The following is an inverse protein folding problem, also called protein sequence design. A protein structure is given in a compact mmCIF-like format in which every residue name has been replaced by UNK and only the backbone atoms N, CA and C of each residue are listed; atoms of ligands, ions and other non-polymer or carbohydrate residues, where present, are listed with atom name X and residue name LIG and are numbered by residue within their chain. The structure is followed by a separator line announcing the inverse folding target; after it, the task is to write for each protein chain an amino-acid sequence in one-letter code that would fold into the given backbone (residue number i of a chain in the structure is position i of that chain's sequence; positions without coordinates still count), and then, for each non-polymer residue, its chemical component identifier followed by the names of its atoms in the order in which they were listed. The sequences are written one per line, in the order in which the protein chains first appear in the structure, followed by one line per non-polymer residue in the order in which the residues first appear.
data_IF_907786998852
#
_entry.id   IF_907786998852
#
_cell.length_a   1.000
_cell.length_b   1.000
_cell.length_c   1.000
_cell.angle_alpha   90.00
_cell.angle_beta   90.00
_cell.angle_gamma   90.00
#
_symmetry.space_group_name_H-M   'P 1'
#
loop_
_entity.id
_entity.type
_entity.pdbx_description
1 polymer ?
#
# COMPACT_ATOMS: atom_id res chain seq x y z
N UNK A 1 -5.73 -14.13 4.26
CA UNK A 1 -4.64 -13.36 4.42
C UNK A 1 -5.42 -12.17 4.87
N UNK A 2 -4.67 -11.53 5.98
CA UNK A 2 -4.60 -10.23 6.43
C UNK A 2 -3.71 -9.11 6.33
N UNK A 3 -3.30 -8.20 6.29
CA UNK A 3 -2.09 -7.15 6.46
C UNK A 3 -2.91 -5.57 7.34
N UNK A 4 -1.54 -5.04 7.62
CA UNK A 4 -1.88 -3.65 7.64
C UNK A 4 -1.35 -2.90 7.10
N UNK A 5 -1.38 -1.57 6.10
CA UNK A 5 -1.12 -0.57 5.69
C UNK A 5 -1.09 0.63 6.77
N UNK A 6 0.18 1.07 7.06
CA UNK A 6 0.34 2.53 8.08
C UNK A 6 0.91 3.56 6.86
N UNK A 7 0.49 4.99 6.95
CA UNK A 7 0.69 5.81 6.81
C UNK A 7 1.61 6.59 7.80
N UNK A 8 2.40 7.76 7.79
CA UNK A 8 2.92 7.92 8.91
C UNK A 8 3.71 9.01 8.48
N UNK A 9 4.11 10.30 9.21
CA UNK A 9 5.08 11.72 8.72
C UNK A 9 4.10 12.54 7.73
N UNK A 10 3.02 12.18 7.84
CA UNK A 10 2.25 13.08 6.71
C UNK A 10 0.98 13.74 7.51
N UNK A 11 0.40 15.13 6.71
CA UNK A 11 -0.48 15.65 7.80
C UNK A 11 -1.84 14.92 7.44
N UNK A 12 -3.20 15.26 8.12
CA UNK A 12 -3.93 14.74 8.32
C UNK A 12 -4.84 14.56 7.23
N UNK A 13 -4.68 15.66 6.29
CA UNK A 13 -5.69 15.66 4.85
C UNK A 13 -4.93 14.93 3.58
N UNK A 14 -3.75 14.48 3.79
CA UNK A 14 -2.63 14.04 2.78
C UNK A 14 -3.63 12.33 2.67
N UNK A 15 -3.87 12.55 1.08
CA UNK A 15 -4.55 10.97 0.96
C UNK A 15 -3.36 10.49 -0.06
N UNK A 16 -4.05 9.17 0.01
CA UNK A 16 -3.06 8.10 -1.06
C UNK A 16 -3.68 6.79 -1.00
N UNK A 17 -3.83 6.71 -2.41
CA UNK A 17 -4.07 5.09 -2.71
C UNK A 17 -2.67 4.01 -2.92
N UNK A 18 -2.71 3.06 -1.91
CA UNK A 18 -1.29 2.63 -1.59
C UNK A 18 -1.73 1.54 -2.58
N UNK A 19 -1.52 1.24 -3.70
CA UNK A 19 -1.27 -0.04 -4.41
C UNK A 19 -0.59 -1.06 -3.54
N UNK A 20 -1.51 -2.55 -3.46
CA UNK A 20 -0.91 -4.08 -2.86
C UNK A 20 -0.61 -4.57 -4.25
N UNK A 21 0.74 -5.51 -3.84
CA UNK A 21 1.12 -6.22 -4.85
C UNK A 21 1.46 -7.52 -4.06
N UNK A 22 1.40 -8.46 -5.30
CA UNK A 22 1.60 -10.01 -4.70
C UNK A 22 2.16 -10.33 -5.48
N UNK A 23 3.43 -11.71 -5.32
CA UNK A 23 4.42 -12.34 -5.80
C UNK A 23 4.12 -13.96 -6.06
N UNK A 24 3.61 -13.99 -6.92
CA UNK A 24 2.99 -16.50 -6.74
C UNK A 24 4.46 -16.89 -7.38
N UNK A 25 5.49 -16.13 -7.44
CA UNK A 25 6.68 -16.86 -8.13
C UNK A 25 6.76 -17.03 -9.74
N UNK A 26 5.72 -16.01 -10.06
CA UNK A 26 5.74 -15.28 -11.86
C UNK A 26 5.40 -13.73 -12.08
N UNK A 27 6.29 -13.10 -10.77
CA UNK A 27 6.67 -11.67 -10.74
C UNK A 27 5.72 -10.71 -9.97
N UNK A 28 5.55 -10.11 -9.93
CA UNK A 28 4.33 -8.69 -9.43
C UNK A 28 3.68 -8.84 -10.10
N UNK A 29 2.31 -8.97 -9.38
CA UNK A 29 0.73 -8.63 -10.27
C UNK A 29 0.43 -7.55 -8.70
N UNK A 30 -0.61 -6.89 -9.07
CA UNK A 30 -1.66 -5.96 -8.51
C UNK A 30 -2.98 -6.30 -7.96
N UNK A 31 -2.66 -6.32 -6.67
CA UNK A 31 -4.40 -7.29 -6.03
C UNK A 31 -5.03 -5.85 -6.11
N UNK A 32 -4.60 -4.82 -5.81
CA UNK A 32 -6.15 -3.54 -5.59
C UNK A 32 -4.67 -2.32 -5.34
N UNK A 33 -5.76 -1.64 -4.24
CA UNK A 33 -5.37 -0.34 -3.32
C UNK A 33 -5.60 -0.19 -2.34
N UNK A 34 -5.43 0.38 -1.18
CA UNK A 34 -5.83 0.77 0.02
C UNK A 34 -5.73 2.61 0.28
N UNK A 35 -6.75 2.59 0.52
CA UNK A 35 -7.38 4.41 0.28
C UNK A 35 -6.77 4.55 1.84
N UNK A 36 -5.90 5.25 2.31
CA UNK A 36 -4.96 5.73 3.40
C UNK A 36 -5.09 7.35 3.56
N UNK A 37 -5.61 8.14 4.43
CA UNK A 37 -5.93 9.46 4.85
C UNK A 37 -5.66 9.50 6.20
N UNK A 38 -4.42 10.64 6.33
CA UNK A 38 -3.74 11.32 6.51
C UNK A 38 -2.76 10.10 8.11
N UNK A 39 -2.41 10.47 9.04
CA UNK A 39 -1.14 9.39 9.59
C UNK A 39 -2.08 8.77 10.57
N UNK A 40 -2.34 7.69 9.36
CA UNK A 40 -3.27 6.34 10.18
C UNK A 40 -3.04 5.09 9.39
N UNK A 41 -3.67 4.18 10.03
CA UNK A 41 -3.45 2.83 9.40
C UNK A 41 -5.51 2.06 8.91
N UNK A 42 -4.69 1.08 8.08
CA UNK A 42 -6.00 0.21 7.49
C UNK A 42 -5.83 -0.85 7.29
N UNK A 43 -6.30 -1.73 8.21
CA UNK A 43 -6.59 -3.17 8.08
C UNK A 43 -7.10 -3.83 6.66
N UNK A 44 -6.07 -4.53 5.96
CA UNK A 44 -6.29 -5.53 4.70
C UNK A 44 -6.95 -6.90 5.44
N UNK A 45 -8.27 -6.93 5.38
CA UNK A 45 -9.18 -8.28 5.58
C UNK A 45 -9.75 -9.23 4.72
N UNK A 46 -9.85 -10.21 4.86
CA UNK A 46 -10.70 -11.06 4.23
C UNK A 46 -10.32 -11.48 2.47
N UNK A 47 -8.59 -10.96 2.16
CA UNK A 47 -8.47 -11.20 0.58
C UNK A 47 -8.10 -12.65 1.06
N UNK A 48 -9.04 -12.77 -0.09
CA UNK A 48 -8.40 -14.52 -0.73
C UNK A 48 -7.65 -14.91 -1.56
N UNK A 49 -6.64 -15.85 -1.36
CA UNK A 49 -5.96 -15.80 -2.57
C UNK A 49 -5.97 -17.47 -3.04
N UNK A 50 -5.49 -17.79 -4.32
CA UNK A 50 -5.76 -18.93 -4.59
C UNK A 50 -4.79 -19.58 -4.01
N UNK A 51 -3.68 -19.18 -3.84
CA UNK A 51 -2.46 -19.87 -3.10
C UNK A 51 -1.84 -18.86 -2.35
N UNK A 52 -0.74 -19.55 -1.16
CA UNK A 52 0.08 -18.52 -0.49
C UNK A 52 1.17 -17.86 -1.35
N UNK A 53 1.15 -16.38 -1.49
CA UNK A 53 1.77 -15.74 -2.08
C UNK A 53 3.59 -16.03 -1.65
N UNK A 54 4.28 -15.70 -2.43
CA UNK A 54 5.73 -15.90 -1.96
C UNK A 54 6.31 -14.65 -1.52
N UNK A 55 5.57 -13.57 -2.16
CA UNK A 55 6.24 -12.13 -1.77
C UNK A 55 4.72 -11.32 -1.38
N UNK A 56 4.81 -10.21 -0.74
CA UNK A 56 3.76 -9.52 -0.67
C UNK A 56 4.64 -7.87 -0.65
N UNK A 57 4.01 -7.16 -1.26
CA UNK A 57 4.89 -5.50 -1.18
C UNK A 57 3.14 -4.69 -1.54
N UNK A 58 4.17 -3.23 -1.07
CA UNK A 58 3.02 -2.00 -1.23
C UNK A 58 4.22 -1.01 -2.10
N UNK A 59 3.61 -0.10 -3.09
CA UNK A 59 4.15 0.48 -3.90
C UNK A 59 5.15 -0.21 -4.79
N UNK A 60 5.19 -1.55 -5.03
CA UNK A 60 6.36 -2.26 -5.90
C UNK A 60 6.85 -2.12 -7.33
N UNK A 61 5.98 -1.33 -7.51
CA UNK A 61 6.51 -0.82 -9.24
C UNK A 61 6.50 1.23 -9.19
N UNK A 62 7.38 1.60 -8.07
CA UNK A 62 7.57 2.51 -8.03
C UNK A 62 6.35 3.89 -8.51
N UNK A 63 5.08 2.84 -7.81
CA UNK A 63 3.86 3.78 -7.59
C UNK A 63 3.82 5.21 -7.25
N UNK A 64 4.20 5.78 -6.10
CA UNK A 64 4.94 6.98 -5.76
C UNK A 64 5.85 7.15 -5.73
N UNK A 65 6.30 8.38 -6.32
CA UNK A 65 7.02 9.26 -6.44
C UNK A 65 6.95 10.14 -5.72
N UNK A 66 6.64 10.68 -4.56
CA UNK A 66 7.11 11.70 -3.76
C UNK A 66 8.34 12.32 -3.70
N UNK A 67 8.58 12.89 -4.99
CA UNK A 67 10.47 13.66 -5.00
C UNK A 67 10.37 14.67 -4.01
N UNK A 68 9.24 15.28 -3.55
CA UNK A 68 9.26 16.16 -2.09
C UNK A 68 8.23 16.38 -1.29
N UNK A 69 8.19 16.47 -0.12
CA UNK A 69 7.26 16.49 0.84
C UNK A 69 7.55 18.32 1.16
N UNK A 70 6.60 18.97 0.30
CA UNK A 70 6.82 20.41 0.75
C UNK A 70 5.38 20.42 1.95
N UNK A 71 6.01 20.54 2.90
CA UNK A 71 4.68 21.22 4.10
C UNK A 71 5.15 22.74 4.31
N UNK A 72 4.91 23.75 3.43
CA UNK A 72 4.81 25.33 3.84
C UNK A 72 4.28 25.32 4.63
N UNK A 73 4.54 25.75 6.06
CA UNK A 73 3.63 26.62 7.20
C UNK A 73 2.92 28.05 6.90
#
# INVERSE_FOLDING_TARGET
MSGRVTQSGVSDNFKMLVPVYLDMGKGWVRLGSATVIGNSSVDLKDIKLPAAPRRAAICALDDVLALSIQNSK
#
